data_IF_507141825440
#
_entry.id   IF_507141825440
#
_cell.length_a   1.000
_cell.length_b   1.000
_cell.length_c   1.000
_cell.angle_alpha   90.00
_cell.angle_beta   90.00
_cell.angle_gamma   90.00
#
_symmetry.space_group_name_H-M   'P 1'
#
loop_
_entity.id
_entity.type
_entity.pdbx_description
1 polymer ?
#
# COMPACT_ATOMS: atom_id res chain seq x y z
N UNK A 1 3.32 -5.17 -10.88
CA UNK A 1 3.00 -4.18 -10.86
C UNK A 1 3.48 -2.72 -10.70
N UNK A 2 3.49 -1.78 -11.66
CA UNK A 2 4.27 -0.77 -11.61
C UNK A 2 3.21 0.30 -10.62
N UNK A 3 4.03 0.67 -9.88
CA UNK A 3 3.84 1.75 -8.51
C UNK A 3 4.56 2.68 -9.42
N UNK A 4 3.58 4.16 -9.85
CA UNK A 4 4.86 5.20 -10.78
C UNK A 4 4.45 5.86 -9.04
N UNK A 5 5.48 6.58 -8.66
CA UNK A 5 5.89 7.23 -7.76
C UNK A 5 5.03 8.50 -7.86
N UNK A 6 4.61 9.27 -6.34
CA UNK A 6 3.76 10.17 -6.88
C UNK A 6 4.67 11.62 -6.87
N UNK A 7 4.48 12.02 -7.73
CA UNK A 7 4.94 14.14 -8.02
C UNK A 7 5.06 14.58 -7.42
N UNK A 8 6.20 15.06 -6.53
CA UNK A 8 5.83 16.10 -5.99
C UNK A 8 5.55 17.28 -6.08
N UNK A 9 4.43 17.22 -4.79
CA UNK A 9 3.60 19.08 -5.42
C UNK A 9 3.88 20.12 -4.99
N UNK A 10 5.35 20.47 -4.21
CA UNK A 10 5.86 21.55 -3.42
C UNK A 10 6.46 22.51 -4.80
N UNK A 11 6.81 21.92 -5.60
CA UNK A 11 7.65 22.28 -6.84
C UNK A 11 6.47 23.06 -7.94
N UNK A 12 7.27 23.98 -8.60
CA UNK A 12 6.70 24.92 -9.42
C UNK A 12 5.64 24.25 -10.69
N UNK A 13 6.72 23.12 -10.88
CA UNK A 13 6.23 22.31 -12.22
C UNK A 13 6.54 20.99 -11.93
N UNK A 14 5.18 20.02 -12.12
CA UNK A 14 4.92 18.54 -11.97
C UNK A 14 5.83 17.90 -13.44
N UNK A 15 6.33 18.34 -14.11
CA UNK A 15 7.19 17.64 -15.27
C UNK A 15 7.97 16.60 -15.11
N UNK A 16 8.44 16.07 -15.65
CA UNK A 16 9.56 14.88 -15.41
C UNK A 16 11.18 16.00 -15.19
N UNK A 17 10.82 16.98 -16.01
CA UNK A 17 12.33 17.25 -16.09
C UNK A 17 12.96 18.15 -15.10
N UNK A 18 11.84 18.22 -13.97
CA UNK A 18 12.18 18.65 -12.49
C UNK A 18 12.88 17.88 -11.49
N UNK A 19 12.45 16.07 -12.25
CA UNK A 19 12.54 15.05 -11.39
C UNK A 19 13.84 14.56 -11.89
N UNK A 20 13.74 14.25 -13.00
CA UNK A 20 14.46 13.05 -13.86
C UNK A 20 15.37 13.53 -14.76
N UNK A 21 15.86 15.08 -14.15
CA UNK A 21 17.20 15.36 -15.23
C UNK A 21 18.15 14.50 -15.19
N UNK A 22 18.71 14.78 -16.74
CA UNK A 22 19.69 13.90 -17.54
C UNK A 22 20.68 13.02 -16.58
N UNK A 23 20.52 12.67 -15.42
CA UNK A 23 21.95 12.25 -14.86
C UNK A 23 21.96 10.77 -15.29
N UNK A 24 21.42 9.82 -16.34
CA UNK A 24 21.85 8.50 -16.96
C UNK A 24 21.69 8.54 -18.00
N UNK A 25 20.86 8.83 -18.72
CA UNK A 25 20.22 8.81 -20.43
C UNK A 25 19.10 7.46 -20.45
N UNK A 26 18.42 7.27 -19.74
CA UNK A 26 18.06 6.07 -19.23
C UNK A 26 16.23 6.12 -18.93
N UNK A 27 15.74 7.76 -18.97
CA UNK A 27 14.41 7.29 -18.29
C UNK A 27 13.74 8.69 -19.21
N UNK A 28 13.75 8.64 -20.49
CA UNK A 28 13.31 9.42 -21.44
C UNK A 28 11.89 8.53 -21.83
N UNK A 29 10.65 8.96 -21.52
CA UNK A 29 10.05 9.18 -21.82
C UNK A 29 9.64 9.58 -23.56
N UNK A 30 9.23 8.46 -24.50
CA UNK A 30 8.91 9.04 -26.13
C UNK A 30 8.05 10.23 -26.11
N UNK A 31 7.61 11.12 -25.19
CA UNK A 31 6.58 12.16 -25.29
C UNK A 31 7.32 13.35 -24.98
N UNK A 32 8.56 13.58 -24.59
CA UNK A 32 9.06 14.63 -23.76
C UNK A 32 9.83 15.34 -25.16
N UNK A 33 8.98 16.24 -25.50
CA UNK A 33 10.18 17.35 -26.91
C UNK A 33 11.38 17.90 -26.21
N UNK A 34 11.49 17.92 -24.79
CA UNK A 34 12.88 18.57 -23.95
C UNK A 34 13.89 17.33 -23.66
N UNK A 35 13.96 15.98 -24.03
CA UNK A 35 14.82 15.41 -23.61
C UNK A 35 15.29 15.02 -25.10
N UNK A 36 14.88 15.30 -26.07
CA UNK A 36 15.90 15.26 -27.22
C UNK A 36 17.01 16.31 -27.63
N UNK A 37 17.16 17.29 -26.61
CA UNK A 37 18.39 18.60 -26.54
C UNK A 37 18.87 18.42 -25.71
N UNK A 38 20.14 17.14 -25.56
CA UNK A 38 21.14 17.21 -24.44
C UNK A 38 21.31 18.30 -23.61
N UNK A 39 21.68 19.07 -24.77
CA UNK A 39 22.24 20.55 -23.58
C UNK A 39 21.71 21.35 -22.58
N UNK A 40 20.07 20.80 -22.86
CA UNK A 40 19.05 21.76 -22.04
C UNK A 40 19.51 21.44 -20.55
N UNK A 41 19.67 20.27 -20.27
CA UNK A 41 20.26 19.85 -18.94
C UNK A 41 21.31 19.66 -18.47
N UNK A 42 22.33 20.15 -19.37
CA UNK A 42 23.63 19.42 -19.11
C UNK A 42 24.01 20.14 -17.89
N UNK A 43 24.84 19.32 -16.35
CA UNK A 43 25.44 20.30 -15.75
C UNK A 43 24.17 20.05 -14.82
N UNK A 44 22.79 20.19 -14.75
CA UNK A 44 22.05 20.35 -13.97
C UNK A 44 21.31 19.06 -12.77
N UNK A 45 22.12 19.13 -11.43
CA UNK A 45 21.45 17.76 -10.76
C UNK A 45 20.00 18.12 -10.51
N UNK A 46 18.79 17.04 -10.54
CA UNK A 46 17.72 17.05 -10.40
C UNK A 46 17.73 17.27 -8.57
N UNK A 47 17.00 17.98 -8.47
CA UNK A 47 16.67 18.58 -7.49
C UNK A 47 15.57 17.85 -6.43
N UNK A 48 14.65 17.16 -6.86
CA UNK A 48 13.67 16.68 -6.54
C UNK A 48 13.66 15.00 -6.61
N UNK A 49 14.23 14.61 -5.54
CA UNK A 49 14.10 12.89 -5.26
C UNK A 49 12.77 12.80 -5.22
N UNK A 50 12.24 12.03 -6.07
CA UNK A 50 11.06 11.15 -6.14
C UNK A 50 10.93 10.28 -4.96
N UNK A 51 9.90 10.13 -4.18
CA UNK A 51 9.81 8.92 -3.05
C UNK A 51 9.46 7.70 -3.21
N UNK A 52 10.17 6.94 -3.45
CA UNK A 52 10.36 5.68 -3.98
C UNK A 52 9.84 4.54 -2.63
N UNK A 53 9.06 5.36 -1.58
CA UNK A 53 8.73 4.24 -0.47
C UNK A 53 7.74 3.61 -1.45
N UNK A 54 7.99 2.04 -0.86
CA UNK A 54 7.23 0.93 -1.37
C UNK A 54 5.86 0.71 -0.60
N UNK A 55 4.56 0.40 -1.58
CA UNK A 55 3.70 -0.18 -0.19
C UNK A 55 3.52 -1.19 0.03
N UNK A 56 3.26 -1.66 1.14
CA UNK A 56 3.38 -2.71 1.85
C UNK A 56 1.91 -3.25 1.88
N UNK A 57 1.89 -4.42 2.03
CA UNK A 57 0.33 -5.02 2.19
C UNK A 57 0.59 -5.90 3.27
N UNK A 58 -0.19 -6.46 4.55
CA UNK A 58 -0.19 -6.97 5.63
C UNK A 58 -0.82 -8.28 5.17
N UNK A 59 -1.04 -9.51 6.25
CA UNK A 59 -1.69 -10.60 5.65
C UNK A 59 -3.31 -10.43 6.20
N UNK A 60 -3.84 -11.79 5.74
CA UNK A 60 -5.19 -11.71 5.83
C UNK A 60 -5.97 -10.36 5.04
N UNK A 61 -5.46 -9.58 4.03
CA UNK A 61 -6.20 -8.46 3.64
C UNK A 61 -7.15 -8.94 2.09
N UNK A 62 -8.43 -8.26 2.28
CA UNK A 62 -9.43 -8.11 1.26
C UNK A 62 -9.48 -6.96 0.47
N UNK A 63 -9.07 -7.14 -0.86
CA UNK A 63 -9.14 -6.02 -1.92
C UNK A 63 -10.23 -6.29 -2.70
N UNK A 64 -11.45 -5.01 -2.62
CA UNK A 64 -12.41 -5.64 -3.29
C UNK A 64 -12.31 -4.80 -4.72
N UNK A 65 -12.85 -5.57 -5.89
CA UNK A 65 -12.91 -4.76 -7.61
C UNK A 65 -12.60 -3.67 -7.18
N UNK A 66 -11.13 -3.08 -8.48
CA UNK A 66 -10.85 -2.22 -8.68
C UNK A 66 -10.27 -0.95 -7.37
N UNK A 67 -10.13 -1.73 -6.15
CA UNK A 67 -9.02 -0.87 -5.27
C UNK A 67 -7.46 -0.37 -5.97
N UNK A 68 -7.51 0.67 -5.70
CA UNK A 68 -6.07 1.72 -5.98
C UNK A 68 -5.56 2.10 -4.69
N UNK A 69 -4.28 1.52 -4.86
CA UNK A 69 -3.10 2.09 -3.51
C UNK A 69 -2.55 3.05 -3.97
N UNK A 70 -2.02 3.90 -3.54
CA UNK A 70 -1.22 5.32 -3.62
C UNK A 70 -0.56 4.67 -3.16
N UNK A 71 1.09 5.31 -3.70
CA UNK A 71 2.36 5.35 -3.16
C UNK A 71 2.82 5.58 -1.23
N UNK A 72 3.52 5.42 -0.54
CA UNK A 72 3.76 5.40 0.66
C UNK A 72 2.62 4.93 1.77
N UNK A 73 1.32 4.03 0.75
CA UNK A 73 0.55 3.95 1.85
C UNK A 73 0.93 2.03 2.30
N UNK A 74 0.79 1.87 3.95
CA UNK A 74 0.86 0.32 4.61
C UNK A 74 -0.12 0.17 5.01
N UNK A 75 -0.68 -1.13 4.77
CA UNK A 75 -1.95 -1.38 4.54
C UNK A 75 -2.17 -2.40 5.72
N UNK A 76 -2.58 -2.50 6.84
CA UNK A 76 -2.33 -3.53 7.93
C UNK A 76 -2.64 -4.74 7.67
N UNK A 77 -2.74 -5.99 8.63
CA UNK A 77 -2.95 -7.16 8.63
C UNK A 77 -5.23 -7.29 8.30
N UNK A 78 -5.82 -8.08 8.00
CA UNK A 78 -6.96 -8.19 8.23
C UNK A 78 -7.72 -6.71 7.68
N UNK A 79 -7.15 -6.09 7.05
CA UNK A 79 -8.22 -5.23 6.46
C UNK A 79 -9.02 -5.41 5.00
N UNK A 80 -10.20 -4.92 4.96
CA UNK A 80 -10.85 -5.05 3.78
C UNK A 80 -11.19 -3.73 3.10
N UNK A 81 -10.95 -3.78 1.82
CA UNK A 81 -11.00 -2.12 1.32
C UNK A 81 -12.51 -2.65 0.30
N UNK A 82 -13.22 -2.15 0.02
CA UNK A 82 -14.57 -1.88 -0.43
C UNK A 82 -13.91 -1.85 -1.77
N UNK A 83 -15.15 -2.30 -2.69
CA UNK A 83 -14.62 -1.84 -4.54
C UNK A 83 -14.59 -0.44 -4.96
N UNK A 84 -13.90 -0.40 -5.42
CA UNK A 84 -13.62 1.26 -6.06
C UNK A 84 -12.43 1.65 -5.48
N UNK A 85 -12.28 1.65 -3.98
CA UNK A 85 -11.82 2.75 -3.00
C UNK A 85 -10.25 2.83 -3.44
N UNK A 86 -9.77 4.10 -3.36
CA UNK A 86 -8.62 4.72 -3.39
C UNK A 86 -7.77 5.64 -2.20
N UNK A 87 -6.90 4.09 -1.37
CA UNK A 87 -6.03 4.05 -0.50
C UNK A 87 -5.05 5.08 -0.85
N UNK A 88 -4.89 6.38 -0.05
CA UNK A 88 -4.00 7.28 -0.19
C UNK A 88 -3.05 7.44 1.04
N UNK A 89 -3.18 6.75 1.94
CA UNK A 89 -2.92 6.74 3.39
C UNK A 89 -2.79 5.27 4.00
N UNK A 90 -1.57 5.28 4.95
CA UNK A 90 -1.80 3.92 5.94
C UNK A 90 -3.11 3.65 6.44
N UNK A 91 -3.45 2.37 6.22
CA UNK A 91 -4.69 1.78 6.91
C UNK A 91 -4.53 0.82 7.88
N UNK A 92 -4.70 0.87 8.98
CA UNK A 92 -4.68 0.25 10.03
C UNK A 92 -5.09 -1.28 10.48
N UNK A 93 -4.34 -1.95 11.18
CA UNK A 93 -4.85 -3.24 11.01
C UNK A 93 -6.57 -3.27 11.12
N UNK A 94 -7.17 -4.23 10.71
CA UNK A 94 -8.63 -4.79 10.49
C UNK A 94 -9.66 -4.01 10.46
N UNK A 95 -9.53 -3.06 9.82
CA UNK A 95 -9.80 -1.30 9.60
C UNK A 95 -10.74 -1.94 8.05
N UNK A 96 -11.99 -1.68 8.15
CA UNK A 96 -12.95 -1.61 7.10
C UNK A 96 -13.13 -0.21 6.08
N UNK A 97 -12.43 0.08 4.97
CA UNK A 97 -12.52 1.25 4.53
C UNK A 97 -13.06 0.62 3.17
N UNK A 98 -13.39 2.42 2.66
CA UNK A 98 -14.33 2.56 1.78
C UNK A 98 -14.04 4.25 1.28
N UNK A 99 -14.40 4.42 -0.38
CA UNK A 99 -14.22 5.66 -0.89
C UNK A 99 -12.97 6.25 -1.77
N UNK A 100 -13.41 7.51 -1.85
CA UNK A 100 -12.40 7.92 -3.02
C UNK A 100 -12.13 9.40 -2.01
N UNK A 101 -10.98 9.33 -1.64
CA UNK A 101 -10.16 8.98 -0.93
C UNK A 101 -11.03 7.62 0.31
N UNK A 102 -9.79 6.84 0.40
CA UNK A 102 -10.89 6.03 1.48
C UNK A 102 -10.72 6.05 3.05
N UNK A 103 -12.11 6.16 3.67
CA UNK A 103 -12.43 6.27 5.19
C UNK A 103 -12.74 5.14 5.61
N UNK A 104 -11.83 5.10 6.46
CA UNK A 104 -12.74 3.83 8.07
C UNK A 104 -13.80 3.98 8.50
N UNK A 105 -14.95 3.18 8.11
CA UNK A 105 -16.26 2.77 8.29
C UNK A 105 -16.17 2.16 9.71
N UNK A 106 -14.97 1.54 10.31
CA UNK A 106 -15.17 0.41 11.27
C UNK A 106 -13.82 -0.59 11.45
N UNK A 107 -13.68 -0.81 12.70
CA UNK A 107 -13.20 -2.12 12.47
C UNK A 107 -13.74 -3.36 12.64
N UNK A 108 -12.83 -4.81 11.78
CA UNK A 108 -13.67 -5.80 12.31
C UNK A 108 -13.85 -6.77 13.71
N UNK A 109 -12.84 -5.73 14.47
CA UNK A 109 -12.73 -6.49 16.14
C UNK A 109 -12.77 -5.47 17.03
N UNK A 110 -12.42 -5.40 18.00
CA UNK A 110 -11.99 -4.63 18.97
C UNK A 110 -10.84 -4.27 19.02
N UNK A 111 -9.93 -3.36 19.95
CA UNK A 111 -8.27 -3.13 19.98
C UNK A 111 -8.23 -4.35 20.71
N UNK A 112 -8.47 -5.11 21.56
CA UNK A 112 -8.25 -5.50 22.84
C UNK A 112 -8.38 -7.22 21.79
N UNK A 113 -8.97 -7.44 20.40
CA UNK A 113 -9.29 -8.46 20.17
C UNK A 113 -8.39 -8.27 19.02
N UNK A 114 -7.73 -7.04 18.20
CA UNK A 114 -6.84 -7.01 17.08
C UNK A 114 -5.49 -7.13 17.11
N UNK A 115 -4.80 -6.86 18.93
CA UNK A 115 -3.99 -7.12 19.63
C UNK A 115 -3.79 -8.00 19.68
N UNK A 116 -4.53 -9.41 20.19
CA UNK A 116 -4.38 -10.52 20.28
C UNK A 116 -4.65 -11.49 19.22
N UNK A 117 -4.97 -11.03 17.91
CA UNK A 117 -5.22 -11.88 16.85
C UNK A 117 -3.87 -11.54 16.14
N UNK A 118 -3.20 -10.68 16.54
CA UNK A 118 -1.95 -9.63 16.15
C UNK A 118 -1.01 -11.33 16.40
N UNK A 119 -1.00 -10.99 17.67
CA UNK A 119 -0.04 -11.88 18.63
C UNK A 119 -0.57 -13.45 18.02
N UNK A 120 -1.04 -14.04 17.72
CA UNK A 120 -1.65 -15.21 17.37
C UNK A 120 -0.34 -15.46 16.08
N UNK A 121 -0.84 -14.40 15.25
CA UNK A 121 -0.30 -14.75 13.68
C UNK A 121 -0.73 -15.46 13.10
N UNK A 122 -1.94 -16.52 12.98
CA UNK A 122 -2.11 -17.87 12.43
C UNK A 122 -1.86 -17.61 10.46
N UNK A 123 -1.48 -16.47 10.23
CA UNK A 123 -0.85 -16.69 8.44
C UNK A 123 1.15 -17.17 8.81
N UNK A 124 1.25 -17.38 9.61
CA UNK A 124 2.49 -18.01 10.13
C UNK A 124 2.31 -19.27 10.48
N UNK A 125 1.22 -19.92 10.52
CA UNK A 125 1.16 -21.53 10.48
C UNK A 125 1.45 -22.16 9.83
N UNK A 126 2.00 -23.34 9.75
CA UNK A 126 2.47 -24.61 8.94
C UNK A 126 1.20 -25.26 8.36
N UNK A 127 1.36 -25.23 7.05
CA UNK A 127 0.17 -25.50 5.83
C UNK A 127 -0.48 -26.75 6.45
N UNK A 128 -0.17 -27.49 7.37
CA UNK A 128 -0.80 -28.82 7.80
C UNK A 128 -1.49 -28.28 8.86
N UNK A 129 -0.91 -27.19 9.82
CA UNK A 129 -1.35 -26.89 11.05
C UNK A 129 -2.91 -26.11 10.54
N UNK A 130 -2.45 -25.55 9.59
CA UNK A 130 -3.85 -24.36 8.82
C UNK A 130 -5.14 -25.41 8.55
N UNK A 131 -4.92 -26.73 7.82
CA UNK A 131 -5.79 -27.60 7.42
C UNK A 131 -6.52 -28.21 8.69
N UNK A 132 -5.54 -28.46 9.31
CA UNK A 132 -6.09 -29.48 11.17
C UNK A 132 -6.76 -28.64 11.69
N UNK A 133 -6.57 -27.09 11.46
CA UNK A 133 -7.29 -26.60 12.15
C UNK A 133 -8.63 -25.03 11.53
N UNK A 134 -8.42 -26.15 10.42
CA UNK A 134 -9.58 -25.52 9.10
C UNK A 134 -11.09 -25.00 9.76
N UNK A 135 -11.71 -25.96 10.71
CA UNK A 135 -13.44 -25.36 11.51
C UNK A 135 -13.19 -24.63 12.49
N UNK A 136 -11.70 -24.12 12.85
CA UNK A 136 -11.67 -23.34 14.10
C UNK A 136 -11.36 -21.53 13.06
N UNK A 137 -12.01 -21.77 11.79
CA UNK A 137 -11.92 -20.33 11.19
C UNK A 137 -13.20 -20.00 10.66
N UNK A 138 -14.09 -20.54 11.66
CA UNK A 138 -15.51 -20.61 11.45
C UNK A 138 -16.22 -20.23 12.83
N UNK A 139 -15.65 -20.05 14.22
CA UNK A 139 -15.87 -19.60 14.98
C UNK A 139 -15.68 -18.02 15.31
N UNK A 140 -16.36 -17.62 16.18
CA UNK A 140 -16.29 -16.24 17.04
C UNK A 140 -14.93 -16.13 17.92
N UNK A 141 -14.50 -14.79 17.44
CA UNK A 141 -12.98 -14.24 17.48
C UNK A 141 -12.79 -14.64 18.93
N UNK A 142 -13.67 -14.11 19.99
CA UNK A 142 -13.44 -14.61 21.27
C UNK A 142 -12.86 -15.85 21.50
N UNK A 143 -13.72 -17.07 20.83
CA UNK A 143 -13.59 -18.40 21.26
C UNK A 143 -12.39 -18.91 20.33
N UNK A 144 -11.72 -17.86 19.36
CA UNK A 144 -10.73 -18.49 18.14
C UNK A 144 -9.23 -17.96 19.38
N UNK A 145 -9.82 -17.03 19.72
CA UNK A 145 -8.35 -15.85 20.54
C UNK A 145 -8.25 -16.81 21.77
N UNK A 146 -9.45 -17.55 22.68
CA UNK A 146 -9.25 -18.32 24.00
C UNK A 146 -8.40 -19.62 23.78
N UNK A 147 -8.72 -20.03 22.35
CA UNK A 147 -8.42 -21.51 21.82
C UNK A 147 -6.69 -21.60 21.41
N UNK A 148 -6.34 -20.50 21.17
CA UNK A 148 -4.66 -20.04 20.62
C UNK A 148 -3.80 -18.68 21.35
N UNK A 149 -4.41 -18.40 22.12
CA UNK A 149 -3.51 -17.80 22.98
C UNK A 149 -2.44 -18.16 23.96
#
# INVERSE_FOLDING_TARGET
MNVLPNHPTRYISTHDFVFHGNANGNNITPYDRFVNESWYFEGIEPQGLVDLRRITIGNDVWLGSNVLITNNSNIGNGVIAGAGTIITKDVPDYAIVVGSPARIIRYRYSDKQIKEINRICWWDWEDNVIRERYMDFFIEIDEFIEKYR
#
